data_IF_610347830346
#
_entry.id   IF_610347830346
#
_cell.length_a   1.000
_cell.length_b   1.000
_cell.length_c   1.000
_cell.angle_alpha   90.00
_cell.angle_beta   90.00
_cell.angle_gamma   90.00
#
_symmetry.space_group_name_H-M   'P 1'
#
loop_
_entity.id
_entity.type
_entity.pdbx_description
1 polymer ?
#
# COMPACT_ATOMS: atom_id res chain seq x y z
N UNK A 1 -7.59 17.70 -4.85
CA UNK A 1 -6.67 16.56 -5.24
C UNK A 1 -7.01 15.83 -5.20
N UNK A 2 -6.96 14.68 -5.60
CA UNK A 2 -7.77 13.65 -5.81
C UNK A 2 -7.00 12.47 -5.02
N UNK A 3 -7.54 11.39 -3.65
CA UNK A 3 -7.05 10.71 -3.04
C UNK A 3 -6.82 9.76 -3.56
N UNK A 4 -5.37 8.95 -3.32
CA UNK A 4 -5.17 8.01 -3.73
C UNK A 4 -5.76 6.75 -2.96
N UNK A 5 -5.99 5.33 -3.26
CA UNK A 5 -6.92 4.35 -2.83
C UNK A 5 -5.82 3.27 -3.38
N UNK A 6 -5.76 2.28 -1.97
CA UNK A 6 -5.21 0.98 -1.98
C UNK A 6 -6.19 -0.21 -1.94
N UNK A 7 -6.18 -0.94 -2.73
CA UNK A 7 -7.52 -2.19 -2.88
C UNK A 7 -7.07 -3.66 -3.03
N UNK A 8 -7.04 -4.21 -1.82
CA UNK A 8 -6.44 -6.03 -1.98
C UNK A 8 -7.60 -7.04 -1.77
N UNK A 9 -7.50 -8.10 -1.61
CA UNK A 9 -8.53 -8.99 -1.75
C UNK A 9 -7.85 -10.43 -0.96
N UNK A 10 -8.52 -10.69 -0.09
CA UNK A 10 -8.62 -11.66 0.43
C UNK A 10 -8.74 -12.77 -0.47
N UNK A 11 -7.92 -13.73 -0.97
CA UNK A 11 -8.46 -15.07 -1.81
C UNK A 11 -8.55 -16.16 -1.03
N UNK A 12 -9.80 -16.11 -0.31
CA UNK A 12 -10.13 -17.89 0.40
C UNK A 12 -9.80 -18.65 -0.68
N UNK A 13 -8.96 -19.80 -0.08
CA UNK A 13 -8.39 -20.81 -0.73
C UNK A 13 -9.52 -21.83 -0.79
N UNK A 14 -10.63 -21.50 -1.40
CA UNK A 14 -11.83 -22.51 -2.00
C UNK A 14 -11.52 -22.97 -3.28
N UNK A 15 -10.39 -23.58 -3.30
CA UNK A 15 -10.50 -24.79 -4.61
C UNK A 15 -11.64 -25.85 -3.45
N UNK A 16 -12.76 -25.93 -4.18
CA UNK A 16 -13.47 -26.57 -3.85
C UNK A 16 -13.99 -27.57 -5.15
N UNK A 17 -13.21 -28.47 -5.90
CA UNK A 17 -13.56 -29.42 -6.85
C UNK A 17 -14.95 -29.43 -6.87
N UNK A 18 -15.40 -28.85 -7.26
CA UNK A 18 -17.13 -29.54 -7.70
C UNK A 18 -18.04 -28.61 -9.34
N UNK A 19 -17.16 -28.78 -10.03
CA UNK A 19 -18.27 -29.36 -11.37
C UNK A 19 -19.53 -28.74 -11.55
N UNK A 20 -20.21 -28.46 -10.88
CA UNK A 20 -21.55 -28.19 -10.55
C UNK A 20 -21.85 -26.54 -10.89
N UNK A 21 -22.80 -26.21 -11.92
CA UNK A 21 -23.23 -25.34 -12.10
C UNK A 21 -24.44 -24.45 -10.74
N UNK A 22 -24.18 -23.34 -10.90
CA UNK A 22 -25.27 -22.27 -10.21
C UNK A 22 -24.64 -20.81 -10.52
N UNK A 23 -25.29 -20.10 -11.69
CA UNK A 23 -25.19 -18.76 -11.29
C UNK A 23 -26.18 -18.05 -10.19
N UNK A 24 -25.21 -17.58 -8.95
CA UNK A 24 -26.10 -16.81 -8.12
C UNK A 24 -25.58 -16.65 -7.13
N UNK A 25 -24.42 -17.20 -6.90
CA UNK A 25 -23.55 -16.89 -5.73
C UNK A 25 -22.69 -16.30 -5.57
N UNK A 26 -22.37 -14.81 -5.69
CA UNK A 26 -21.64 -13.89 -5.50
C UNK A 26 -20.48 -14.29 -4.76
N UNK A 27 -19.44 -14.94 -4.82
CA UNK A 27 -18.63 -15.03 -3.85
C UNK A 27 -18.16 -14.43 -3.24
N UNK A 28 -18.32 -13.66 -1.49
CA UNK A 28 -17.86 -12.25 -1.35
C UNK A 28 -16.51 -12.44 -1.41
N UNK A 29 -16.00 -11.68 -2.28
CA UNK A 29 -14.02 -11.77 -2.15
C UNK A 29 -14.64 -10.56 -1.09
N UNK A 30 -13.92 -10.20 0.10
CA UNK A 30 -13.66 -9.62 1.01
C UNK A 30 -12.46 -8.68 0.62
N UNK A 31 -12.90 -7.52 -0.48
CA UNK A 31 -12.57 -6.06 -0.93
C UNK A 31 -11.94 -5.40 0.38
N UNK A 32 -10.76 -5.17 0.78
CA UNK A 32 -9.99 -4.22 1.41
C UNK A 32 -9.90 -3.16 1.22
N UNK A 33 -10.22 -2.12 1.34
CA UNK A 33 -10.00 -0.57 0.81
C UNK A 33 -9.12 -0.01 2.21
N UNK A 34 -8.07 0.77 1.43
CA UNK A 34 -7.37 1.67 2.31
C UNK A 34 -7.12 2.77 1.41
N UNK A 35 -7.93 4.03 2.16
CA UNK A 35 -7.40 5.33 1.88
C UNK A 35 -5.95 6.01 1.93
N UNK A 36 -5.34 5.89 1.07
CA UNK A 36 -3.90 6.52 0.82
C UNK A 36 -3.82 7.87 2.07
N UNK A 37 -4.51 8.79 2.02
CA UNK A 37 -4.99 9.88 3.03
C UNK A 37 -4.75 9.50 4.45
N UNK A 38 -5.34 8.23 4.83
CA UNK A 38 -4.79 7.59 6.03
C UNK A 38 -3.62 6.91 6.47
N UNK A 39 -3.19 7.00 5.61
CA UNK A 39 -1.69 6.54 5.86
C UNK A 39 -0.55 7.18 6.53
N UNK A 40 -0.03 6.93 7.50
CA UNK A 40 0.82 7.55 8.46
C UNK A 40 2.29 6.73 8.07
N UNK A 41 2.56 6.14 7.47
CA UNK A 41 3.97 5.85 7.17
C UNK A 41 3.65 4.34 6.07
N UNK A 42 4.94 4.54 5.74
CA UNK A 42 5.35 3.25 4.95
C UNK A 42 6.69 2.69 5.04
N UNK A 43 7.38 1.37 5.59
CA UNK A 43 8.01 1.06 5.94
C UNK A 43 8.77 -0.55 5.90
N UNK A 44 10.20 -0.28 5.18
CA UNK A 44 10.69 -1.95 4.63
C UNK A 44 10.01 -2.96 6.04
N UNK A 45 10.03 -3.61 5.63
CA UNK A 45 9.85 -5.02 6.71
C UNK A 45 10.74 -5.90 6.40
N UNK A 46 12.24 -5.77 7.08
CA UNK A 46 13.02 -6.73 6.74
C UNK A 46 13.39 -8.15 7.81
N UNK A 47 12.79 -7.91 9.22
CA UNK A 47 12.20 -8.70 10.05
C UNK A 47 11.61 -9.79 9.72
N UNK A 48 10.46 -9.59 8.49
CA UNK A 48 9.17 -10.62 8.01
C UNK A 48 10.32 -11.92 7.12
N UNK A 49 9.94 -13.02 8.00
CA UNK A 49 10.27 -14.27 7.26
C UNK A 49 9.28 -13.83 5.81
N UNK A 50 9.94 -14.10 4.48
CA UNK A 50 9.49 -13.97 3.31
C UNK A 50 9.83 -14.57 2.32
N UNK A 51 9.49 -15.26 1.33
CA UNK A 51 10.17 -16.45 0.60
C UNK A 51 11.41 -15.97 -0.34
N UNK A 52 11.86 -17.15 -1.21
CA UNK A 52 12.76 -16.30 -1.46
C UNK A 52 12.94 -15.06 -3.15
N UNK A 53 13.91 -14.25 -2.46
CA UNK A 53 13.57 -13.33 -3.78
C UNK A 53 12.24 -12.15 -3.46
N UNK A 54 11.57 -12.34 -2.39
CA UNK A 54 10.75 -11.31 -1.49
C UNK A 54 10.94 -10.27 -0.78
N UNK A 55 10.65 -9.25 -0.27
CA UNK A 55 10.79 -8.47 0.82
C UNK A 55 9.10 -8.24 1.28
N UNK A 56 9.43 -7.92 2.63
CA UNK A 56 8.36 -7.73 3.03
C UNK A 56 8.03 -6.28 3.44
N UNK A 57 7.40 -4.86 3.70
CA UNK A 57 6.86 -3.76 4.03
C UNK A 57 5.45 -3.69 4.73
N UNK A 58 5.74 -3.12 5.33
CA UNK A 58 4.24 -2.00 6.38
C UNK A 58 3.92 -1.10 5.53
N UNK A 59 2.21 -1.10 5.82
CA UNK A 59 1.66 0.19 5.49
C UNK A 59 0.60 0.51 7.20
N UNK A 60 1.05 1.54 7.38
CA UNK A 60 0.75 2.04 8.70
C UNK A 60 -0.07 2.75 8.25
N UNK A 61 -1.59 2.58 8.61
CA UNK A 61 -2.98 3.79 8.16
C UNK A 61 -3.53 3.93 10.07
N UNK A 62 -4.51 5.20 9.73
CA UNK A 62 -5.21 5.11 10.99
C UNK A 62 -5.66 3.94 11.72
N UNK A 63 -6.05 3.36 10.39
CA UNK A 63 -7.27 2.01 11.39
C UNK A 63 -6.55 0.78 11.34
N UNK A 64 -5.12 0.63 10.89
CA UNK A 64 -4.56 -0.84 11.06
C UNK A 64 -3.33 -0.86 10.38
N UNK A 65 -2.27 -1.60 10.84
CA UNK A 65 -0.99 -1.96 10.10
C UNK A 65 -1.25 -2.90 9.52
N UNK A 66 -0.65 -3.07 7.95
CA UNK A 66 -0.94 -3.59 7.23
C UNK A 66 0.79 -4.65 7.03
N UNK A 67 0.31 -5.89 6.41
CA UNK A 67 2.16 -6.20 6.28
C UNK A 67 2.36 -7.14 4.86
N UNK A 68 2.40 -6.83 3.58
CA UNK A 68 2.90 -7.08 2.82
C UNK A 68 3.89 -7.59 2.01
N UNK A 69 4.46 -8.63 1.38
CA UNK A 69 5.20 -8.97 0.82
C UNK A 69 5.53 -9.14 -0.71
N UNK A 70 6.46 -8.71 -1.51
CA UNK A 70 6.55 -8.73 -3.02
C UNK A 70 8.02 -8.79 -3.11
N UNK A 71 8.10 -8.90 -4.48
CA UNK A 71 9.48 -8.95 -5.03
C UNK A 71 9.50 -7.74 -5.63
N UNK A 72 9.11 -6.54 -5.76
CA UNK A 72 9.17 -5.36 -6.18
C UNK A 72 8.46 -4.44 -5.09
N UNK A 73 8.87 -4.64 -3.77
CA UNK A 73 8.30 -4.08 -2.52
C UNK A 73 8.99 -2.42 -2.51
N UNK A 74 10.28 -1.83 -3.00
CA UNK A 74 11.09 -0.94 -3.11
C UNK A 74 10.18 0.26 -4.32
N UNK A 75 9.59 -0.44 -5.19
CA UNK A 75 8.80 -0.25 -6.12
C UNK A 75 7.32 0.31 -5.26
N UNK A 76 6.89 -0.81 -4.84
CA UNK A 76 5.36 -0.37 -3.95
C UNK A 76 5.82 0.72 -2.88
N UNK A 77 6.72 0.60 -1.61
CA UNK A 77 6.82 1.74 -1.27
C UNK A 77 6.59 3.36 -1.58
N UNK A 78 7.95 3.29 -2.86
CA UNK A 78 7.65 4.79 -3.37
C UNK A 78 6.40 5.42 -3.99
N UNK A 79 5.52 3.78 -4.77
CA UNK A 79 4.52 4.35 -5.36
C UNK A 79 3.44 4.79 -4.04
N UNK A 80 3.38 4.45 -3.35
CA UNK A 80 2.57 4.24 -1.90
C UNK A 80 3.09 5.71 -1.21
N UNK A 81 4.35 5.62 -1.00
CA UNK A 81 4.57 7.20 -0.35
C UNK A 81 4.21 8.32 -0.95
N UNK A 82 4.45 8.38 -2.44
CA UNK A 82 3.81 9.72 -3.37
C UNK A 82 2.61 9.69 -3.33
N UNK A 83 1.47 8.59 -3.14
CA UNK A 83 0.19 8.71 -3.48
C UNK A 83 -0.32 9.08 -1.90
N UNK A 84 0.02 8.87 -1.20
CA UNK A 84 -0.63 9.21 0.39
C UNK A 84 0.34 10.28 0.96
N UNK A 85 1.44 10.45 0.44
CA UNK A 85 2.16 11.85 0.92
C UNK A 85 2.39 12.47 -0.30
N UNK A 86 1.38 12.98 -0.88
CA UNK A 86 1.45 14.19 -2.10
C UNK A 86 1.37 15.36 -1.22
N UNK A 87 2.29 16.11 -1.27
CA UNK A 87 2.69 17.37 -0.96
C UNK A 87 1.71 18.06 -1.45
N UNK A 88 1.04 18.79 -1.08
CA UNK A 88 0.24 19.80 -2.21
C UNK A 88 1.20 20.96 -2.82
N UNK A 89 1.00 20.87 -4.07
CA UNK A 89 1.95 22.09 -4.44
C UNK A 89 1.89 23.34 -4.05
N UNK A 90 1.32 24.01 -3.15
CA UNK A 90 1.27 25.07 -2.42
C UNK A 90 2.39 25.50 -1.21
N UNK A 91 3.15 24.21 -0.94
CA UNK A 91 4.50 24.58 -0.27
C UNK A 91 5.75 24.24 -0.79
N UNK A 92 5.96 24.60 -2.13
CA UNK A 92 7.17 24.38 -2.64
C UNK A 92 8.09 26.01 -2.70
N UNK A 93 7.43 27.02 -2.21
CA UNK A 93 7.97 28.23 -2.00
C UNK A 93 9.31 28.41 -0.76
N UNK A 94 9.98 28.84 -1.08
CA UNK A 94 11.06 29.76 -0.48
C UNK A 94 11.82 28.67 0.66
N UNK A 95 12.66 27.38 0.06
CA UNK A 95 13.92 27.21 1.07
C UNK A 95 15.08 27.92 0.58
N UNK A 96 14.88 29.54 0.94
CA UNK A 96 16.34 30.52 0.45
C UNK A 96 17.30 29.93 0.35
N UNK A 97 18.14 29.42 -0.26
CA UNK A 97 19.93 28.90 0.07
C UNK A 97 20.49 30.30 -0.06
N UNK A 98 20.15 30.76 1.65
CA UNK A 98 21.13 32.48 1.63
C UNK A 98 22.61 31.49 1.99
N UNK A 99 23.60 31.68 1.09
CA UNK A 99 24.86 31.94 0.44
C UNK A 99 25.45 32.63 1.65
N UNK A 100 25.62 32.19 2.75
CA UNK A 100 26.40 33.08 3.63
C UNK A 100 28.19 32.93 3.01
N UNK A 101 28.50 33.97 2.59
CA UNK A 101 29.78 34.82 2.76
C UNK A 101 30.32 35.20 3.84
N UNK A 102 31.05 34.58 4.69
CA UNK A 102 32.19 35.66 5.74
C UNK A 102 33.48 34.67 5.87
#
# INVERSE_FOLDING_TARGET
>A
TGVGRLEFCTMSDSSSFSEHMKPGRQKTTEKKVVRLSDCLSVTPAARESCPAGSTAFYVHTMQSTYTFASTSSPDWISALCLLAFQKDPGDADKGEFERGNS
#
